data_IF_521491580143
#
_entry.id   IF_521491580143
#
_cell.length_a   1.000
_cell.length_b   1.000
_cell.length_c   1.000
_cell.angle_alpha   90.00
_cell.angle_beta   90.00
_cell.angle_gamma   90.00
#
_symmetry.space_group_name_H-M   'P 1'
#
loop_
_entity.id
_entity.type
_entity.pdbx_description
1 polymer ?
#
# COMPACT_ATOMS: atom_id res chain seq x y z
N UNK A 1 9.89 20.48 24.03
CA UNK A 1 10.48 19.72 23.01
C UNK A 1 9.44 19.05 22.75
N UNK A 2 8.35 19.50 21.54
CA UNK A 2 6.93 19.43 21.69
C UNK A 2 7.30 17.40 21.20
N UNK A 3 6.15 17.43 22.08
CA UNK A 3 6.22 15.86 21.56
C UNK A 3 5.30 15.22 20.80
N UNK A 4 4.92 13.91 20.30
CA UNK A 4 4.72 13.29 18.90
C UNK A 4 3.05 14.18 19.07
N UNK A 5 2.46 13.85 18.24
CA UNK A 5 0.95 14.04 18.16
C UNK A 5 0.19 13.31 17.75
N UNK A 6 -0.45 12.61 17.76
CA UNK A 6 -1.50 11.32 17.33
C UNK A 6 -2.36 11.88 16.13
N UNK A 7 -2.24 11.44 15.25
CA UNK A 7 -3.21 11.76 13.76
C UNK A 7 -4.03 10.89 13.33
N UNK A 8 -5.13 11.20 13.05
CA UNK A 8 -6.46 10.07 12.33
C UNK A 8 -6.73 10.76 10.86
N UNK A 9 -6.96 9.95 10.19
CA UNK A 9 -7.39 10.39 9.26
C UNK A 9 -8.64 9.82 8.94
N UNK A 10 -9.89 10.94 8.58
CA UNK A 10 -11.08 10.95 8.50
C UNK A 10 -11.62 10.98 7.39
N UNK A 11 -11.67 9.27 6.51
CA UNK A 11 -11.99 8.89 5.03
C UNK A 11 -12.89 9.44 4.72
N UNK A 12 -14.25 9.73 5.58
CA UNK A 12 -15.54 9.92 4.73
C UNK A 12 -15.24 11.79 4.61
N UNK A 13 -14.28 12.51 5.17
CA UNK A 13 -14.50 13.89 4.50
C UNK A 13 -13.10 14.22 4.35
N UNK A 14 -12.02 13.18 4.36
CA UNK A 14 -11.04 13.43 3.67
C UNK A 14 -9.76 14.40 4.53
N UNK A 15 -9.89 14.61 5.69
CA UNK A 15 -9.46 15.22 6.76
C UNK A 15 -8.53 14.82 7.86
N UNK A 16 -7.22 15.17 8.13
CA UNK A 16 -6.36 14.90 9.20
C UNK A 16 -7.72 15.67 10.44
N UNK A 17 -7.26 15.24 11.69
CA UNK A 17 -7.47 15.63 13.16
C UNK A 17 -6.57 15.07 13.88
N UNK A 18 -6.87 15.10 15.19
CA UNK A 18 -6.33 14.82 16.71
C UNK A 18 -7.70 14.55 17.43
N UNK A 19 -9.05 13.99 16.99
CA UNK A 19 -9.60 13.64 17.96
C UNK A 19 -10.19 12.10 17.84
N UNK A 20 -9.26 11.56 17.33
CA UNK A 20 -9.71 9.83 17.18
C UNK A 20 -11.07 9.42 15.59
N UNK A 21 -10.72 10.52 14.82
CA UNK A 21 -12.25 10.18 13.82
C UNK A 21 -11.32 9.78 12.28
N UNK A 22 -12.08 8.63 12.53
CA UNK A 22 -11.68 7.98 11.13
C UNK A 22 -10.62 6.93 11.29
N UNK A 23 -9.14 6.80 10.75
CA UNK A 23 -8.13 5.34 11.26
C UNK A 23 -6.79 6.19 11.49
N UNK A 24 -6.39 5.72 12.74
CA UNK A 24 -4.78 6.37 13.06
C UNK A 24 -4.44 6.13 12.14
N UNK A 25 -3.07 7.23 11.95
CA UNK A 25 -2.23 7.05 11.34
C UNK A 25 -0.67 7.18 12.26
N UNK A 26 -0.70 7.03 13.45
CA UNK A 26 0.26 6.79 14.53
C UNK A 26 0.59 8.36 14.87
N UNK A 27 1.76 8.17 16.04
CA UNK A 27 2.14 9.55 16.07
C UNK A 27 2.98 10.38 15.33
N UNK A 28 2.59 11.64 15.31
CA UNK A 28 3.97 12.42 14.59
C UNK A 28 4.82 13.64 14.89
N UNK A 29 5.73 13.49 14.63
CA UNK A 29 7.13 14.55 15.19
C UNK A 29 6.95 15.43 13.96
N UNK A 30 7.37 16.73 13.90
CA UNK A 30 7.46 18.16 13.10
C UNK A 30 8.24 18.04 11.72
N UNK A 31 9.34 16.43 11.52
CA UNK A 31 9.08 16.49 9.94
C UNK A 31 8.92 15.63 9.77
N UNK A 32 8.15 14.56 10.30
CA UNK A 32 7.18 13.25 9.65
C UNK A 32 6.31 13.89 8.52
N UNK A 33 6.36 12.74 7.32
CA UNK A 33 5.75 13.09 6.15
C UNK A 33 4.45 11.87 5.82
N UNK A 34 3.60 12.16 5.29
CA UNK A 34 2.18 11.58 4.97
C UNK A 34 2.67 11.26 3.57
N UNK A 35 2.12 9.79 3.36
CA UNK A 35 1.96 9.18 2.27
C UNK A 35 0.89 8.88 1.86
N UNK A 36 0.19 9.81 0.73
CA UNK A 36 -1.15 9.86 -0.10
C UNK A 36 -1.19 8.51 -1.60
N UNK A 37 -1.99 8.12 -1.73
CA UNK A 37 -2.07 6.64 -2.23
C UNK A 37 -3.69 7.24 -3.05
N UNK A 38 -3.90 7.67 -4.33
CA UNK A 38 -4.78 7.73 -5.43
C UNK A 38 -4.88 5.95 -5.57
N UNK A 39 -5.80 5.71 -6.41
CA UNK A 39 -5.90 4.18 -7.49
C UNK A 39 -4.51 3.89 -8.10
N UNK A 40 -4.57 4.56 -8.55
CA UNK A 40 -3.05 4.33 -9.43
C UNK A 40 -1.65 5.71 -9.47
N UNK A 41 -1.47 6.76 -8.30
CA UNK A 41 -0.30 7.22 -7.86
C UNK A 41 -0.63 7.05 -6.47
N UNK A 42 0.86 7.80 -6.32
CA UNK A 42 0.99 7.85 -4.59
C UNK A 42 2.01 9.18 -4.45
N UNK A 43 2.28 10.50 -3.66
CA UNK A 43 3.12 11.44 -3.34
C UNK A 43 3.58 11.24 -1.96
N UNK A 44 4.30 12.01 -1.28
CA UNK A 44 4.68 12.35 -0.39
C UNK A 44 4.20 13.59 0.01
N UNK A 45 3.94 14.36 1.24
CA UNK A 45 3.94 15.64 1.66
C UNK A 45 3.98 15.59 3.00
N UNK A 46 4.22 16.98 3.54
CA UNK A 46 4.41 17.36 4.98
C UNK A 46 2.57 17.07 5.38
N UNK A 47 2.43 17.49 6.76
CA UNK A 47 1.34 17.04 7.09
C UNK A 47 0.61 18.39 7.67
N UNK A 48 -0.62 18.73 7.69
CA UNK A 48 -1.44 20.14 8.35
C UNK A 48 -2.52 19.76 8.38
N UNK A 49 -3.10 19.59 9.91
CA UNK A 49 -4.57 19.27 9.62
C UNK A 49 -5.11 20.42 9.04
N UNK A 50 -5.61 21.36 8.51
CA UNK A 50 -6.05 21.84 7.62
C UNK A 50 -5.43 21.36 6.04
N UNK A 51 -4.98 20.55 5.78
CA UNK A 51 -4.58 20.20 4.48
C UNK A 51 -5.83 19.77 3.52
N UNK A 52 -5.83 19.97 2.48
CA UNK A 52 -7.01 19.53 1.72
C UNK A 52 -6.59 17.92 0.62
N UNK A 53 -7.12 16.77 0.59
CA UNK A 53 -6.65 15.59 -0.09
C UNK A 53 -7.35 15.56 -1.33
N UNK A 54 -6.57 15.08 -2.46
CA UNK A 54 -7.77 14.48 -3.90
C UNK A 54 -8.49 13.73 -3.34
N UNK A 55 -9.97 14.04 -4.21
CA UNK A 55 -10.84 13.41 -3.69
C UNK A 55 -10.81 11.90 -4.50
N UNK A 56 -10.29 11.23 -4.65
CA UNK A 56 -9.72 10.00 -5.33
C UNK A 56 -8.88 9.11 -4.51
N UNK A 57 -8.52 10.15 -3.05
CA UNK A 57 -7.69 9.39 -2.03
C UNK A 57 -7.94 8.32 -1.35
N UNK A 58 -7.43 7.20 -2.21
CA UNK A 58 -7.67 5.87 -0.90
C UNK A 58 -7.19 5.58 0.01
N UNK A 59 -6.09 5.73 0.81
CA UNK A 59 -5.35 5.77 1.82
C UNK A 59 -4.47 6.79 1.71
N UNK A 60 -4.10 7.02 3.34
CA UNK A 60 -3.00 7.95 3.43
C UNK A 60 -2.12 7.16 5.13
N UNK A 61 -1.27 7.01 5.22
CA UNK A 61 -0.37 6.66 5.70
C UNK A 61 0.88 7.45 6.30
N UNK A 62 0.88 7.34 7.28
CA UNK A 62 2.65 7.98 7.23
C UNK A 62 4.01 7.42 7.11
N UNK A 63 4.59 7.99 6.35
CA UNK A 63 5.45 7.85 5.31
C UNK A 63 6.64 7.14 6.18
N UNK A 64 7.31 6.38 5.61
CA UNK A 64 8.42 5.07 6.72
C UNK A 64 9.50 4.98 5.17
N UNK A 65 10.11 5.70 5.19
CA UNK A 65 11.50 5.63 4.10
C UNK A 65 11.99 3.93 4.23
N UNK A 66 12.02 3.37 4.89
CA UNK A 66 12.42 2.04 5.00
C UNK A 66 11.33 0.89 4.45
N UNK A 67 10.16 1.40 4.25
CA UNK A 67 9.20 -0.08 3.84
C UNK A 67 8.94 0.19 2.31
N UNK A 68 8.80 -1.40 2.06
CA UNK A 68 8.89 -1.96 0.59
C UNK A 68 7.65 -2.43 0.48
N UNK A 69 6.87 -1.92 -0.49
CA UNK A 69 5.68 -2.12 -0.80
C UNK A 69 5.04 -3.11 -2.34
N UNK A 70 4.20 -4.03 -1.71
CA UNK A 70 3.89 -5.11 -2.78
C UNK A 70 2.62 -4.40 -2.88
N UNK A 71 1.93 -4.19 -4.68
CA UNK A 71 1.37 -4.27 -5.03
C UNK A 71 0.64 -5.33 -6.23
N UNK A 72 -0.73 -5.82 -6.00
CA UNK A 72 -0.82 -6.33 -7.12
C UNK A 72 -2.19 -6.11 -8.01
N UNK A 73 -1.77 -5.53 -9.43
CA UNK A 73 -2.80 -5.60 -10.59
C UNK A 73 -3.09 -6.31 -11.52
N UNK A 74 -3.84 -5.81 -11.73
CA UNK A 74 -4.49 -6.83 -13.27
C UNK A 74 -4.15 -5.60 -14.66
N UNK A 75 -3.26 -6.63 -15.67
CA UNK A 75 -2.97 -6.01 -16.98
C UNK A 75 -4.17 -6.24 -18.31
N UNK A 76 -5.02 -5.31 -18.08
CA UNK A 76 -6.03 -5.51 -19.49
C UNK A 76 -5.24 -5.99 -20.64
N UNK A 77 -4.68 -5.84 -21.07
CA UNK A 77 -3.94 -5.92 -22.34
C UNK A 77 -3.52 -7.60 -22.44
N UNK A 78 -2.66 -7.79 -21.63
CA UNK A 78 -2.51 -9.53 -21.56
C UNK A 78 -3.57 -10.45 -20.75
N UNK A 79 -4.12 -9.53 -20.23
CA UNK A 79 -5.48 -10.71 -18.86
C UNK A 79 -4.96 -11.44 -18.14
N UNK A 80 -3.57 -10.77 -16.85
CA UNK A 80 -2.87 -11.35 -16.32
C UNK A 80 -2.97 -10.36 -15.36
N UNK A 81 -2.50 -11.18 -14.31
CA UNK A 81 -2.60 -10.52 -12.74
C UNK A 81 -0.72 -10.46 -12.66
N UNK A 82 -0.47 -9.29 -12.33
CA UNK A 82 1.09 -9.32 -12.11
C UNK A 82 1.18 -8.54 -10.46
N UNK A 83 2.13 -9.04 -9.59
CA UNK A 83 2.73 -9.22 -8.03
C UNK A 83 4.06 -8.12 -8.65
N UNK A 84 4.18 -6.74 -7.98
CA UNK A 84 5.29 -5.85 -7.99
C UNK A 84 5.49 -5.75 -6.75
N UNK A 85 7.20 -5.39 -6.42
CA UNK A 85 7.82 -5.00 -4.90
C UNK A 85 8.51 -3.49 -5.57
N UNK A 86 7.64 -2.75 -4.71
CA UNK A 86 8.76 -1.20 -4.80
C UNK A 86 8.76 -0.62 -3.71
N UNK A 87 10.26 0.37 -3.23
CA UNK A 87 10.28 1.03 -2.19
C UNK A 87 9.50 2.62 -2.91
N UNK A 88 9.35 3.21 -1.62
CA UNK A 88 8.68 4.44 -2.28
C UNK A 88 9.58 5.51 -2.32
N UNK A 89 10.08 6.05 -2.80
CA UNK A 89 11.28 6.79 -3.54
C UNK A 89 11.02 8.29 -3.06
N UNK A 90 11.88 9.12 -2.15
CA UNK A 90 11.45 10.36 -1.48
C UNK A 90 12.02 11.21 -2.81
N UNK A 91 10.74 11.65 -2.88
CA UNK A 91 10.13 12.98 -4.40
C UNK A 91 9.61 13.69 -3.97
N UNK A 92 9.11 14.85 -4.45
CA UNK A 92 8.06 16.04 -4.05
C UNK A 92 6.64 16.03 -4.85
N UNK A 93 7.10 15.33 -6.26
CA UNK A 93 6.56 14.82 -7.38
C UNK A 93 5.44 13.45 -7.30
N UNK A 94 3.96 13.50 -7.88
CA UNK A 94 3.34 12.09 -7.78
C UNK A 94 3.94 11.43 -9.00
N UNK A 95 4.14 10.13 -8.01
CA UNK A 95 4.23 9.03 -8.99
C UNK A 95 3.58 7.95 -8.94
N UNK A 96 3.70 7.29 -10.66
CA UNK A 96 2.60 6.22 -11.29
C UNK A 96 2.97 5.10 -10.98
N UNK A 97 2.45 4.53 -9.77
CA UNK A 97 2.74 3.03 -9.76
C UNK A 97 1.81 2.03 -10.59
N UNK A 98 1.57 2.40 -11.60
CA UNK A 98 0.67 1.95 -12.50
C UNK A 98 0.73 3.04 -13.70
N UNK A 99 0.52 1.86 -14.81
CA UNK A 99 1.14 2.82 -15.75
C UNK A 99 -0.11 3.99 -16.55
N UNK A 100 0.43 5.12 -17.18
CA UNK A 100 -0.29 6.20 -17.11
C UNK A 100 -1.55 6.11 -18.08
N UNK A 101 -1.27 5.05 -18.66
CA UNK A 101 -2.46 4.59 -19.77
C UNK A 101 -3.51 4.39 -19.42
N UNK A 102 -3.20 4.29 -18.32
CA UNK A 102 -4.74 3.24 -17.47
C UNK A 102 -5.16 1.46 -18.27
N UNK A 103 -4.08 0.86 -18.49
CA UNK A 103 -4.41 -0.32 -19.10
C UNK A 103 -4.70 -0.99 -17.78
N UNK A 104 -3.66 -0.76 -16.70
CA UNK A 104 -3.32 -1.82 -15.37
C UNK A 104 -4.21 -1.35 -13.83
N UNK A 105 -5.23 -2.40 -13.73
CA UNK A 105 -6.26 -2.11 -12.65
C UNK A 105 -5.47 -2.70 -11.00
N UNK A 106 -5.60 -1.17 -10.41
CA UNK A 106 -5.24 -1.95 -8.80
C UNK A 106 -6.09 -3.00 -8.34
N UNK A 107 -5.61 -4.06 -8.01
CA UNK A 107 -6.28 -4.98 -7.16
C UNK A 107 -5.74 -5.17 -5.39
N UNK A 108 -4.71 -4.70 -5.16
CA UNK A 108 -4.85 -4.84 -3.89
C UNK A 108 -2.81 -4.32 -3.52
N UNK A 109 -2.78 -4.22 -2.38
CA UNK A 109 -1.71 -3.77 -1.53
C UNK A 109 -1.20 -4.05 -0.27
N UNK A 110 0.15 -4.21 0.14
CA UNK A 110 0.63 -4.04 1.30
C UNK A 110 1.77 -3.66 1.55
N UNK A 111 2.22 -3.40 2.51
CA UNK A 111 3.18 -2.04 3.19
C UNK A 111 4.10 -3.61 4.25
N UNK A 112 3.81 -4.90 4.67
CA UNK A 112 3.73 -5.29 5.53
C UNK A 112 4.97 -6.55 4.83
N UNK A 113 6.21 -6.93 5.60
CA UNK A 113 7.03 -7.29 5.08
C UNK A 113 6.42 -9.09 5.84
N UNK A 114 7.29 -10.39 4.36
CA UNK A 114 6.59 -11.27 5.64
C UNK A 114 5.30 -11.56 4.80
N UNK A 115 4.76 -11.17 3.75
CA UNK A 115 3.13 -11.14 3.65
C UNK A 115 3.37 -12.37 2.59
N UNK A 116 2.43 -12.57 2.77
CA UNK A 116 1.84 -13.78 1.50
C UNK A 116 0.23 -12.88 0.55
N UNK A 117 0.13 -13.49 -0.86
CA UNK A 117 -1.03 -13.72 -1.58
C UNK A 117 -1.60 -14.57 -1.94
N UNK A 118 -2.99 -14.48 -1.43
CA UNK A 118 -3.97 -15.97 -1.08
C UNK A 118 -4.50 -15.78 -2.54
N UNK A 119 -4.42 -16.84 -3.08
CA UNK A 119 -5.15 -16.84 -5.00
C UNK A 119 -5.99 -17.93 -4.92
N UNK A 120 -7.24 -17.71 -5.46
CA UNK A 120 -7.97 -18.84 -5.59
C UNK A 120 -8.63 -18.60 -7.20
N UNK A 121 -8.81 -19.81 -7.51
CA UNK A 121 -9.15 -19.59 -8.91
C UNK A 121 -10.42 -19.96 -9.70
N UNK A 122 -10.66 -19.62 -11.02
CA UNK A 122 -12.09 -19.54 -11.52
C UNK A 122 -11.82 -20.70 -12.51
N UNK A 123 -12.77 -20.56 -13.50
CA UNK A 123 -13.13 -21.31 -14.54
C UNK A 123 -12.98 -22.72 -14.51
N UNK A 124 -11.72 -23.19 -15.51
CA UNK A 124 -12.12 -24.73 -15.73
C UNK A 124 -10.79 -24.96 -14.56
N UNK A 125 -10.09 -23.85 -13.17
CA UNK A 125 -9.24 -24.40 -12.56
C UNK A 125 -10.41 -23.76 -11.24
N UNK A 126 -11.23 -24.25 -11.02
CA UNK A 126 -12.16 -24.02 -10.18
C UNK A 126 -11.99 -24.75 -8.52
N UNK A 127 -11.91 -25.92 -9.33
CA UNK A 127 -11.59 -26.91 -8.27
C UNK A 127 -10.34 -26.97 -7.72
N UNK A 128 -9.29 -26.62 -8.17
CA UNK A 128 -7.86 -25.86 -7.47
C UNK A 128 -7.80 -25.30 -6.29
N UNK A 129 -7.50 -26.02 -5.33
CA UNK A 129 -7.42 -25.31 -3.48
C UNK A 129 -6.74 -24.06 -3.93
N UNK A 130 -7.08 -23.14 -2.49
CA UNK A 130 -6.34 -21.63 -2.57
C UNK A 130 -4.76 -21.81 -2.37
N UNK A 131 -4.07 -21.37 -3.20
CA UNK A 131 -2.49 -21.22 -3.15
C UNK A 131 -1.93 -19.98 -2.18
N UNK A 132 -1.42 -20.29 -1.53
CA UNK A 132 -0.20 -18.89 -0.21
C UNK A 132 1.30 -18.75 -1.31
N UNK A 133 1.55 -17.94 -1.75
CA UNK A 133 2.57 -17.13 -2.19
C UNK A 133 3.07 -16.12 -1.45
N UNK A 134 4.35 -16.90 -1.16
CA UNK A 134 5.25 -15.68 -0.24
C UNK A 134 5.77 -14.99 -1.18
N UNK A 135 5.00 -13.34 -0.74
CA UNK A 135 5.76 -12.31 -1.79
C UNK A 135 7.27 -11.86 -1.84
N UNK A 136 7.74 -11.95 -0.73
CA UNK A 136 9.49 -11.81 -0.38
C UNK A 136 9.93 -12.68 -1.47
N UNK A 137 9.82 -14.41 -1.61
CA UNK A 137 10.46 -14.88 -2.18
C UNK A 137 9.78 -14.95 -3.60
N UNK A 138 8.89 -14.38 -4.11
CA UNK A 138 8.61 -14.74 -5.31
C UNK A 138 8.76 -13.79 -6.24
N UNK A 139 8.74 -12.16 -6.08
CA UNK A 139 9.23 -11.16 -6.84
C UNK A 139 10.19 -10.19 -6.22
N UNK A 140 11.29 -9.76 -6.77
CA UNK A 140 12.43 -9.00 -6.41
C UNK A 140 12.11 -7.45 -6.26
N UNK A 141 12.67 -6.93 -4.98
CA UNK A 141 12.75 -5.03 -5.36
C UNK A 141 12.74 -4.70 -6.40
N UNK A 142 12.32 -3.99 -7.07
CA UNK A 142 12.56 -3.05 -8.43
C UNK A 142 11.69 -1.62 -7.88
N UNK A 143 11.58 -0.51 -9.29
CA UNK A 143 11.29 0.44 -8.88
C UNK A 143 9.46 0.26 -9.28
N UNK A 144 9.04 1.19 -8.71
CA UNK A 144 7.72 1.35 -9.09
C UNK A 144 7.19 1.59 -10.66
N UNK A 145 7.72 1.89 -11.45
CA UNK A 145 7.40 1.40 -12.97
C UNK A 145 7.93 0.24 -13.46
N UNK A 146 8.52 -0.61 -12.60
CA UNK A 146 8.60 -1.89 -13.27
C UNK A 146 7.10 -2.92 -13.12
N UNK A 147 7.28 -3.34 -14.25
CA UNK A 147 5.99 -4.12 -14.61
C UNK A 147 5.59 -5.51 -13.56
N UNK A 148 7.08 -6.32 -12.84
CA UNK A 148 6.50 -7.10 -11.88
C UNK A 148 6.44 -8.90 -12.73
N UNK A 149 5.87 -9.76 -12.09
CA UNK A 149 5.82 -11.09 -12.12
C UNK A 149 4.34 -11.25 -12.19
N UNK A 150 4.25 -11.85 -13.44
CA UNK A 150 2.90 -12.33 -13.41
C UNK A 150 2.71 -13.87 -12.50
N UNK A 151 1.09 -13.40 -11.85
CA UNK A 151 0.79 -14.56 -10.47
C UNK A 151 0.75 -15.85 -11.03
N UNK A 152 0.01 -15.83 -11.84
CA UNK A 152 -0.56 -17.54 -12.36
C UNK A 152 -0.89 -17.38 -13.66
N UNK A 153 -0.88 -18.37 -14.71
CA UNK A 153 -1.37 -18.31 -16.07
C UNK A 153 -2.85 -18.56 -15.84
N UNK A 154 -3.63 -18.95 -14.81
CA UNK A 154 -4.77 -19.61 -14.14
C UNK A 154 -5.83 -18.51 -14.37
N UNK A 155 -7.44 -18.84 -14.66
CA UNK A 155 -8.17 -18.00 -13.93
C UNK A 155 -8.10 -17.73 -12.92
N UNK A 156 -8.48 -16.25 -12.42
CA UNK A 156 -8.51 -16.03 -10.86
C UNK A 156 -9.72 -15.53 -10.70
N UNK A 157 -9.92 -15.99 -9.88
CA UNK A 157 -11.71 -15.76 -8.97
C UNK A 157 -10.59 -14.85 -7.94
N UNK A 158 -9.71 -14.78 -6.73
CA UNK A 158 -9.89 -13.47 -6.14
C UNK A 158 -8.54 -13.64 -5.64
N UNK A 159 -7.71 -12.51 -5.29
CA UNK A 159 -6.48 -12.22 -4.99
C UNK A 159 -6.63 -11.00 -3.63
N UNK A 160 -5.94 -11.73 -2.47
CA UNK A 160 -5.73 -10.52 -1.29
C UNK A 160 -4.39 -11.03 -0.72
N UNK A 161 -3.74 -10.01 0.02
CA UNK A 161 -2.96 -9.98 0.87
C UNK A 161 -3.06 -10.77 1.88
N UNK A 162 -2.52 -11.91 2.87
CA UNK A 162 -2.52 -12.34 3.89
C UNK A 162 -1.23 -11.81 4.86
N UNK A 163 -1.46 -10.46 5.54
CA UNK A 163 -0.08 -10.37 6.17
C UNK A 163 -0.22 -10.77 7.66
N UNK A 164 1.49 -10.90 7.92
CA UNK A 164 1.68 -11.65 9.29
C UNK A 164 1.51 -10.88 10.25
N UNK A 165 0.76 -11.47 11.74
CA UNK A 165 0.44 -10.40 12.76
C UNK A 165 1.45 -9.73 12.95
N UNK A 166 1.00 -8.42 13.31
CA UNK A 166 1.55 -7.04 13.68
C UNK A 166 2.22 -7.20 14.80
N UNK A 167 3.42 -7.56 15.06
CA UNK A 167 4.20 -7.16 16.30
C UNK A 167 3.95 -5.70 17.28
N UNK A 168 3.28 -5.84 18.19
CA UNK A 168 2.90 -5.09 18.89
C UNK A 168 4.03 -3.94 19.11
N UNK A 169 3.70 -2.23 18.59
CA UNK A 169 4.58 -1.50 18.42
C UNK A 169 5.05 -1.56 19.69
N UNK A 170 6.45 -1.91 20.45
CA UNK A 170 6.71 -1.07 21.94
C UNK A 170 6.38 0.19 21.93
N UNK A 171 5.95 0.40 22.83
CA UNK A 171 5.35 1.64 23.40
C UNK A 171 6.41 2.49 23.24
N UNK A 172 6.59 3.71 23.00
CA UNK A 172 8.00 4.84 23.02
C UNK A 172 8.75 4.56 24.37
N UNK A 173 9.74 4.25 24.37
CA UNK A 173 10.95 4.01 25.90
C UNK A 173 10.48 5.53 26.04
N UNK A 174 9.49 4.92 27.79
CA UNK A 174 9.79 6.30 28.30
C UNK A 174 10.92 6.36 28.91
N UNK A 175 12.13 5.83 29.04
CA UNK A 175 13.41 6.00 29.44
C UNK A 175 13.96 7.39 28.68
N UNK A 176 14.02 6.43 27.42
CA UNK A 176 14.65 7.30 26.24
C UNK A 176 14.48 9.03 26.64
#
# INVERSE_FOLDING_TARGET
TLGSQEIWFDDDVHRLNTEGRGYALGAFKGEDKLLVWTPRTYYITGYDLQQHFPDDTVLVERYRPERVYAVCYFDREQNYYYLKRFPIESSDKTQFFLDEEGTGDFVCRTGRAGAQLEVTYAGAQASRPAERIEVDGFVGVKSHRAKGKRVTTFEVASLHFVEPEEPEEEPADPAA
#
